data_IF_046513408433
#
_entry.id   IF_046513408433
#
_cell.length_a   1.000
_cell.length_b   1.000
_cell.length_c   1.000
_cell.angle_alpha   90.00
_cell.angle_beta   90.00
_cell.angle_gamma   90.00
#
_symmetry.space_group_name_H-M   'P 1'
#
loop_
_entity.id
_entity.type
_entity.pdbx_description
1 polymer ?
#
# COMPACT_ATOMS: atom_id res chain seq x y z
N UNK A 1 23.19 -18.73 -1.33
CA UNK A 1 24.28 -17.84 -1.22
C UNK A 1 23.92 -16.73 -0.96
N UNK A 2 23.89 -16.33 0.25
CA UNK A 2 23.78 -14.71 0.58
C UNK A 2 24.70 -13.70 -0.46
N UNK A 3 24.10 -12.77 -1.03
CA UNK A 3 24.94 -11.43 -1.85
C UNK A 3 25.09 -10.88 -0.54
N UNK A 4 26.84 -10.75 -1.08
CA UNK A 4 27.60 -9.76 -0.13
C UNK A 4 27.45 -8.55 -0.38
N UNK A 5 27.04 -7.92 0.50
CA UNK A 5 26.94 -6.32 0.79
C UNK A 5 27.98 -5.58 -0.46
N UNK A 6 28.10 -5.41 -1.36
CA UNK A 6 29.44 -5.56 -2.13
C UNK A 6 28.87 -4.06 -3.09
N UNK A 7 27.93 -3.23 -2.82
CA UNK A 7 27.65 -1.85 -3.53
C UNK A 7 27.53 -0.87 -2.73
N UNK A 8 27.30 -1.11 -1.18
CA UNK A 8 27.60 0.27 -0.66
C UNK A 8 29.14 0.36 -0.24
N UNK A 9 29.56 1.97 -0.55
CA UNK A 9 31.08 2.47 -0.08
C UNK A 9 31.21 2.11 1.11
N UNK A 10 32.48 1.65 1.28
CA UNK A 10 33.03 1.60 2.57
C UNK A 10 32.60 2.66 4.12
N UNK A 11 32.66 2.38 4.65
CA UNK A 11 31.90 3.77 5.91
C UNK A 11 30.27 4.48 5.26
N UNK A 12 29.40 3.36 4.20
CA UNK A 12 28.35 4.27 4.46
C UNK A 12 27.19 3.13 4.91
N UNK A 13 25.91 3.81 4.79
CA UNK A 13 24.65 2.93 5.40
C UNK A 13 23.66 3.14 4.73
N UNK A 14 22.78 1.99 4.18
CA UNK A 14 21.38 2.64 3.66
C UNK A 14 20.48 2.91 4.40
N UNK A 15 19.09 3.49 3.90
CA UNK A 15 18.44 4.04 5.30
C UNK A 15 17.27 4.11 4.26
N UNK A 16 15.92 2.86 4.55
CA UNK A 16 15.16 2.61 4.07
C UNK A 16 13.85 2.31 4.76
N UNK A 17 12.84 3.02 3.71
CA UNK A 17 11.28 2.93 4.44
C UNK A 17 10.68 2.44 3.53
N UNK A 18 9.72 1.94 3.91
CA UNK A 18 8.84 0.95 3.01
C UNK A 18 7.36 1.61 2.61
N UNK A 19 6.52 1.67 1.81
CA UNK A 19 5.02 2.04 1.42
C UNK A 19 4.30 0.79 1.06
N UNK A 20 3.46 0.37 2.21
CA UNK A 20 2.98 -0.89 1.61
C UNK A 20 1.52 -0.92 1.45
N UNK A 21 0.93 -1.16 0.33
CA UNK A 21 -0.49 -1.13 0.08
C UNK A 21 -0.75 -2.42 0.09
N UNK A 22 -2.05 -2.33 0.90
CA UNK A 22 -2.57 -4.03 1.40
C UNK A 22 -4.25 -3.60 0.85
N UNK A 23 -4.58 -4.65 -0.17
CA UNK A 23 -5.78 -4.80 -0.84
C UNK A 23 -6.63 -5.44 0.42
N UNK A 24 -7.91 -4.94 0.88
CA UNK A 24 -8.44 -5.42 2.03
C UNK A 24 -9.53 -6.50 1.25
N UNK A 25 -9.30 -7.96 1.79
CA UNK A 25 -10.55 -8.94 1.62
C UNK A 25 -11.94 -8.94 1.79
N UNK A 26 -12.84 -7.83 1.58
CA UNK A 26 -14.29 -7.40 1.93
C UNK A 26 -14.95 -7.85 0.50
N UNK A 27 -16.24 -7.85 0.89
CA UNK A 27 -17.06 -7.93 -0.42
C UNK A 27 -17.45 -6.95 -1.19
N UNK A 28 -17.30 -5.67 -0.68
CA UNK A 28 -18.04 -4.64 -1.55
C UNK A 28 -16.81 -3.39 -1.28
N UNK A 29 -16.93 -2.77 -2.32
CA UNK A 29 -15.98 -1.66 -2.19
C UNK A 29 -15.79 -0.64 -1.35
N UNK A 30 -14.55 0.20 -0.99
CA UNK A 30 -14.90 1.23 0.06
C UNK A 30 -15.75 2.19 0.59
N UNK A 31 -16.33 2.80 -0.76
CA UNK A 31 -17.69 3.62 -1.02
C UNK A 31 -18.70 3.37 -1.19
N UNK A 32 -19.18 2.33 -2.05
CA UNK A 32 -20.48 1.82 -2.90
C UNK A 32 -19.91 0.39 -2.40
N UNK A 33 -21.77 -0.06 -2.95
CA UNK A 33 -21.71 -1.68 -2.80
C UNK A 33 -21.33 -2.52 -3.56
N UNK A 34 -20.65 -1.91 -4.69
CA UNK A 34 -20.48 -3.00 -6.01
C UNK A 34 -19.31 -3.90 -5.48
N UNK A 35 -18.83 -4.92 -5.90
CA UNK A 35 -18.18 -6.41 -5.97
C UNK A 35 -16.74 -6.09 -5.81
N UNK A 36 -15.81 -6.44 -5.54
CA UNK A 36 -13.98 -6.86 -4.67
C UNK A 36 -13.80 -7.66 -5.77
N UNK A 37 -14.65 -8.91 -6.36
CA UNK A 37 -14.17 -9.68 -7.09
C UNK A 37 -13.26 -9.39 -7.95
N UNK A 38 -12.36 -10.01 -7.66
CA UNK A 38 -10.88 -10.24 -9.37
C UNK A 38 -11.74 -11.05 -10.58
N UNK A 39 -10.87 -10.46 -11.71
CA UNK A 39 -11.13 -11.32 -12.69
C UNK A 39 -12.57 -11.05 -13.58
N UNK A 40 -13.72 -10.20 -13.07
CA UNK A 40 -14.69 -9.94 -13.94
C UNK A 40 -14.78 -9.24 -15.13
N UNK A 41 -15.58 -9.01 -16.19
CA UNK A 41 -15.22 -8.56 -17.68
C UNK A 41 -15.48 -7.16 -17.50
N UNK A 42 -14.29 -6.61 -18.12
CA UNK A 42 -13.92 -5.11 -17.68
C UNK A 42 -15.33 -4.11 -18.05
N UNK A 43 -15.08 -3.17 -16.64
CA UNK A 43 -16.09 -2.17 -16.37
C UNK A 43 -17.78 -3.24 -15.79
N UNK A 44 -17.87 -4.32 -15.17
CA UNK A 44 -18.94 -4.81 -14.97
C UNK A 44 -18.95 -4.73 -13.60
N UNK A 45 -18.42 -3.87 -13.05
CA UNK A 45 -18.53 -4.22 -11.02
C UNK A 45 -18.13 -2.53 -10.83
N UNK A 46 -19.27 -1.98 -11.75
CA UNK A 46 -19.19 -0.58 -11.21
C UNK A 46 -20.33 0.32 -11.33
N UNK A 47 -20.74 1.70 -10.82
CA UNK A 47 -21.73 2.10 -10.34
C UNK A 47 -21.55 3.51 -10.37
N UNK A 48 -22.46 4.70 -10.36
CA UNK A 48 -22.18 6.14 -10.42
C UNK A 48 -21.18 6.61 -9.23
N UNK A 49 -21.08 6.40 -8.20
CA UNK A 49 -19.96 6.45 -7.25
C UNK A 49 -18.69 5.93 -7.41
N UNK A 50 -18.38 4.95 -7.88
CA UNK A 50 -16.94 4.40 -7.96
C UNK A 50 -16.19 5.38 -9.81
N UNK A 51 -17.46 5.13 -10.59
CA UNK A 51 -17.52 6.04 -11.94
C UNK A 51 -17.14 7.54 -11.62
N UNK A 52 -17.43 7.96 -10.58
CA UNK A 52 -17.27 9.35 -10.57
C UNK A 52 -18.17 10.28 -10.96
N UNK A 53 -19.78 9.50 -11.10
CA UNK A 53 -20.39 10.35 -12.11
C UNK A 53 -21.04 11.71 -11.65
N UNK A 54 -21.48 12.73 -11.91
CA UNK A 54 -21.76 13.71 -11.37
C UNK A 54 -23.42 13.69 -10.19
N UNK A 55 -22.85 13.93 -9.09
CA UNK A 55 -23.94 13.69 -7.90
C UNK A 55 -24.09 12.48 -7.24
N UNK A 56 -22.69 11.73 -7.63
CA UNK A 56 -22.83 10.60 -6.66
C UNK A 56 -21.86 10.88 -5.54
N UNK A 57 -22.39 9.83 -3.96
CA UNK A 57 -21.70 10.87 -2.79
C UNK A 57 -21.14 9.35 -2.78
N UNK A 58 -19.82 9.21 -1.65
CA UNK A 58 -19.28 7.94 -0.78
C UNK A 58 -20.23 7.70 0.10
N UNK A 59 -20.21 6.33 0.61
CA UNK A 59 -20.69 5.88 1.66
C UNK A 59 -19.68 4.68 1.99
N UNK A 60 -18.97 5.20 3.51
CA UNK A 60 -17.54 3.87 3.75
C UNK A 60 -17.87 2.90 4.49
N UNK A 61 -17.80 2.11 3.99
CA UNK A 61 -17.91 0.45 3.83
C UNK A 61 -17.32 0.65 5.55
N UNK A 62 -18.14 -0.07 6.74
CA UNK A 62 -17.75 -0.78 8.01
C UNK A 62 -16.37 -1.45 7.80
N UNK A 63 -16.70 -2.69 7.55
CA UNK A 63 -16.17 -3.66 7.30
C UNK A 63 -14.07 -3.23 6.96
N UNK A 64 -14.19 -2.31 6.20
CA UNK A 64 -12.76 -1.42 6.08
C UNK A 64 -12.07 -0.74 7.22
N UNK A 65 -13.04 -0.01 8.44
CA UNK A 65 -12.37 0.34 9.57
C UNK A 65 -12.45 -0.80 10.46
N UNK A 66 -13.12 -2.07 10.42
CA UNK A 66 -12.60 -2.94 10.99
C UNK A 66 -11.53 -3.59 10.90
N UNK A 67 -11.01 -3.46 9.89
CA UNK A 67 -9.85 -4.27 9.13
C UNK A 67 -8.80 -3.27 9.23
N UNK A 68 -8.95 -2.34 9.40
CA UNK A 68 -7.79 -0.99 9.84
C UNK A 68 -7.53 -1.35 10.89
N UNK A 69 -8.24 -1.07 11.81
CA UNK A 69 -8.49 -1.13 13.43
C UNK A 69 -7.76 -2.50 13.67
N UNK A 70 -7.95 -3.49 13.11
CA UNK A 70 -7.39 -4.86 13.69
C UNK A 70 -5.92 -4.97 13.02
N UNK A 71 -5.75 -4.57 11.78
CA UNK A 71 -4.34 -4.46 11.72
C UNK A 71 -3.57 -3.20 12.44
N UNK A 72 -3.88 -2.05 12.93
CA UNK A 72 -3.72 -1.17 13.66
C UNK A 72 -2.67 -1.59 15.14
N UNK A 73 -4.28 -2.36 15.78
CA UNK A 73 -3.95 -3.61 16.88
C UNK A 73 -2.97 -4.64 16.78
N UNK A 74 -3.25 -5.56 16.16
CA UNK A 74 -1.59 -6.29 15.63
C UNK A 74 -0.44 -5.71 15.39
N UNK A 75 -0.21 -4.71 14.89
CA UNK A 75 0.85 -3.81 14.66
C UNK A 75 1.35 -2.97 16.13
N UNK A 76 0.35 -3.09 17.55
CA UNK A 76 0.84 -2.23 18.28
C UNK A 76 0.83 -0.89 18.37
N UNK A 77 -0.28 -0.48 17.25
CA UNK A 77 -0.08 0.75 16.47
C UNK A 77 -1.35 1.51 17.53
N UNK A 78 -1.35 2.85 17.91
CA UNK A 78 -2.35 3.78 18.66
C UNK A 78 -3.63 3.68 17.79
N UNK A 79 -4.32 3.32 18.08
CA UNK A 79 -5.69 3.53 17.07
C UNK A 79 -6.44 5.34 17.14
N UNK A 80 -6.84 5.87 16.60
CA UNK A 80 -7.20 7.22 16.89
C UNK A 80 -8.52 7.11 16.81
N UNK A 81 -9.25 7.98 17.53
CA UNK A 81 -10.67 8.07 18.08
C UNK A 81 -11.35 8.71 16.51
N UNK A 82 -10.78 9.60 16.02
CA UNK A 82 -11.15 10.06 15.28
C UNK A 82 -9.75 10.15 14.00
N UNK A 83 -10.25 10.26 12.90
CA UNK A 83 -9.50 10.21 12.01
C UNK A 83 -10.21 10.79 10.20
N UNK A 84 -9.86 11.79 9.55
CA UNK A 84 -10.28 12.20 8.69
C UNK A 84 -10.08 11.72 7.08
N UNK A 85 -10.90 11.38 6.28
CA UNK A 85 -11.00 11.27 5.14
C UNK A 85 -10.25 12.71 4.22
N UNK A 86 -9.53 12.48 3.93
CA UNK A 86 -9.00 13.60 2.78
C UNK A 86 -9.00 13.52 1.23
N UNK A 87 -9.04 14.13 -0.03
CA UNK A 87 -8.99 14.22 -1.15
C UNK A 87 -7.79 14.37 -1.54
N UNK A 88 -6.75 13.62 -2.19
CA UNK A 88 -6.16 13.84 -2.68
C UNK A 88 -6.02 13.60 -4.50
N UNK A 89 -6.24 15.65 -4.64
CA UNK A 89 -6.07 15.61 -5.83
C UNK A 89 -4.59 15.29 -7.03
N UNK A 90 -5.48 14.54 -7.92
CA UNK A 90 -4.53 14.52 -9.30
C UNK A 90 -5.11 13.48 -10.37
N UNK A 91 -4.83 13.70 -11.54
CA UNK A 91 -5.82 13.68 -13.18
C UNK A 91 -4.83 12.11 -13.42
N UNK A 92 -5.38 11.55 -13.34
CA UNK A 92 -4.82 10.08 -14.34
C UNK A 92 -6.42 9.54 -14.85
N UNK A 93 -6.46 8.94 -15.82
CA UNK A 93 -7.29 8.38 -16.75
C UNK A 93 -8.03 7.09 -15.96
N UNK A 94 -7.60 6.27 -15.30
CA UNK A 94 -8.05 5.32 -14.34
C UNK A 94 -9.08 6.14 -12.86
N UNK A 95 -8.35 7.26 -12.40
CA UNK A 95 -9.15 7.77 -11.32
C UNK A 95 -10.39 8.84 -11.56
N UNK A 96 -11.15 8.55 -11.98
CA UNK A 96 -12.64 8.95 -12.28
C UNK A 96 -12.83 10.34 -11.75
N UNK A 97 -12.53 10.40 -10.23
CA UNK A 97 -13.24 11.39 -9.62
C UNK A 97 -12.15 12.38 -9.89
N UNK A 98 -10.87 12.91 -10.47
CA UNK A 98 -9.76 13.63 -10.43
C UNK A 98 -8.94 13.59 -9.18
N UNK A 99 -9.95 12.79 -7.76
CA UNK A 99 -9.12 12.64 -6.78
C UNK A 99 -9.16 11.52 -6.20
N UNK A 100 -8.54 10.97 -5.24
CA UNK A 100 -8.42 9.59 -4.60
C UNK A 100 -9.05 9.68 -3.40
N UNK A 101 -9.80 9.30 -2.41
CA UNK A 101 -9.95 9.42 -1.14
C UNK A 101 -9.37 8.26 -0.08
N UNK A 102 -8.15 9.29 0.76
CA UNK A 102 -7.67 9.09 1.52
C UNK A 102 -7.69 9.46 3.12
N UNK A 103 -6.31 9.28 3.88
CA UNK A 103 -6.65 10.04 5.00
C UNK A 103 -4.93 10.53 4.90
N UNK A 104 -5.22 11.62 5.18
CA UNK A 104 -3.75 12.47 5.42
C UNK A 104 -3.69 12.82 6.64
N UNK A 105 -3.65 13.82 7.31
CA UNK A 105 -3.37 14.44 8.14
C UNK A 105 -3.81 13.51 9.68
N UNK A 106 -5.12 12.70 9.70
CA UNK A 106 -5.42 12.34 10.78
C UNK A 106 -5.69 11.01 9.84
N UNK A 107 -4.74 10.07 10.09
CA UNK A 107 -4.97 8.88 9.81
C UNK A 107 -5.93 8.05 11.18
N UNK A 108 -6.20 6.71 10.45
CA UNK A 108 -6.70 5.58 11.45
C UNK A 108 -5.71 5.07 12.89
N UNK A 109 -4.63 4.51 12.56
CA UNK A 109 -3.04 3.96 12.97
C UNK A 109 -2.13 5.07 13.32
N UNK A 110 -1.33 5.40 14.19
CA UNK A 110 -0.14 5.96 14.10
C UNK A 110 0.52 4.74 15.19
N UNK A 111 2.46 5.23 15.20
CA UNK A 111 3.11 4.82 15.91
C UNK A 111 3.18 3.15 16.15
N UNK A 112 2.90 2.24 15.13
CA UNK A 112 3.02 0.50 15.81
C UNK A 112 4.10 0.25 15.59
N UNK A 113 4.76 -0.92 15.28
CA UNK A 113 5.96 -1.86 15.69
C UNK A 113 5.47 -3.13 14.50
N UNK A 114 6.64 -3.80 14.05
CA UNK A 114 6.56 -5.09 13.40
C UNK A 114 7.86 -5.78 13.96
N UNK A 115 7.72 -6.93 14.63
CA UNK A 115 9.34 -7.66 14.53
C UNK A 115 9.48 -8.34 13.50
N UNK A 116 10.86 -8.32 13.43
CA UNK A 116 11.40 -8.78 12.14
C UNK A 116 12.51 -10.04 12.58
N UNK A 117 12.63 -11.38 11.95
CA UNK A 117 13.78 -12.47 12.36
C UNK A 117 15.56 -11.25 10.99
N UNK A 118 16.08 -11.61 12.25
CA UNK A 118 17.17 -10.71 11.44
C UNK A 118 18.59 -11.68 11.98
N UNK A 119 19.30 -11.96 11.08
CA UNK A 119 20.99 -13.13 11.55
C UNK A 119 20.09 -13.74 13.47
N UNK A 120 19.45 -14.60 13.19
CA UNK A 120 19.45 -15.04 14.55
C UNK A 120 18.80 -14.31 15.92
N UNK A 121 18.34 -12.91 15.67
CA UNK A 121 17.85 -12.16 16.41
C UNK A 121 16.63 -11.64 15.88
N UNK A 122 15.56 -10.51 16.98
CA UNK A 122 14.50 -10.42 16.45
C UNK A 122 15.60 -8.35 16.41
N UNK A 123 14.55 -8.04 15.40
CA UNK A 123 14.31 -6.35 15.48
C UNK A 123 13.28 -5.73 15.40
N UNK A 124 12.71 -4.76 16.15
CA UNK A 124 11.34 -4.12 15.67
C UNK A 124 11.93 -2.92 14.41
N UNK A 125 11.16 -3.09 13.36
CA UNK A 125 10.55 -1.96 12.49
C UNK A 125 9.62 -0.91 13.11
N UNK A 126 9.31 0.29 13.42
CA UNK A 126 8.64 1.02 13.43
C UNK A 126 7.54 1.40 12.46
N UNK A 127 6.06 1.10 12.39
CA UNK A 127 5.39 1.70 11.63
C UNK A 127 4.96 3.67 11.82
N UNK A 128 5.27 4.23 10.84
CA UNK A 128 4.80 5.58 11.45
C UNK A 128 3.09 5.76 10.96
N UNK A 129 2.25 4.87 10.33
CA UNK A 129 1.03 5.55 10.17
C UNK A 129 0.32 4.22 9.65
N UNK A 130 -0.91 4.29 9.17
CA UNK A 130 -1.85 2.77 8.83
C UNK A 130 -2.71 3.70 8.17
N UNK A 131 -3.29 3.96 7.04
CA UNK A 131 -4.52 4.65 6.97
C UNK A 131 -5.56 4.00 5.78
N UNK A 132 -6.52 4.39 5.51
CA UNK A 132 -7.83 4.11 4.55
C UNK A 132 -7.35 4.86 3.31
N UNK A 133 -7.85 3.72 2.31
CA UNK A 133 -7.69 4.71 1.08
C UNK A 133 -8.33 3.87 -0.05
N UNK A 134 -9.08 3.92 -1.57
CA UNK A 134 -9.36 3.44 -2.06
C UNK A 134 -8.72 3.55 -3.54
N UNK A 135 -8.63 2.25 -3.85
CA UNK A 135 -7.65 1.97 -4.99
C UNK A 135 -8.14 3.08 -6.81
N UNK A 136 -7.51 2.74 -7.04
CA UNK A 136 -7.49 3.54 -8.49
C UNK A 136 -7.64 2.06 -9.52
N UNK A 137 -8.15 2.62 -11.10
CA UNK A 137 -8.78 1.64 -12.07
C UNK A 137 -7.53 0.91 -12.67
N UNK A 138 -7.51 -0.05 -13.53
CA UNK A 138 -6.49 -0.33 -14.17
C UNK A 138 -6.39 -0.31 -16.01
N UNK A 139 -5.31 0.78 -16.43
CA UNK A 139 -4.92 0.88 -17.33
C UNK A 139 -4.23 0.22 -18.67
N UNK A 140 -4.76 -0.38 -19.59
CA UNK A 140 -4.03 -1.42 -20.30
C UNK A 140 -3.80 -0.60 -21.56
N UNK A 141 -2.28 -0.49 -21.91
CA UNK A 141 -1.25 0.01 -22.95
C UNK A 141 -0.94 -1.60 -24.18
N UNK A 142 -0.87 -1.47 -25.34
CA UNK A 142 -0.47 -1.90 -26.03
C UNK A 142 -0.54 -3.66 -26.18
N UNK A 143 -1.31 -3.66 -26.04
CA UNK A 143 -2.06 -5.53 -26.15
C UNK A 143 -2.59 -6.01 -27.60
N UNK A 144 -2.49 -6.88 -28.00
CA UNK A 144 -3.11 -7.39 -29.40
C UNK A 144 -4.09 -7.01 -30.20
N UNK A 145 -5.29 -6.05 -29.23
CA UNK A 145 -6.37 -5.99 -29.29
C UNK A 145 -6.71 -4.42 -29.11
N UNK A 146 -5.45 -3.35 -29.05
CA UNK A 146 -5.29 -2.24 -28.79
C UNK A 146 -4.52 -1.68 -29.49
N UNK A 147 -4.82 -0.35 -30.58
CA UNK A 147 -4.12 0.40 -30.84
C UNK A 147 -3.00 0.62 -30.40
N UNK A 148 -1.98 0.75 -30.84
CA UNK A 148 -0.28 1.40 -30.06
C UNK A 148 -0.84 2.85 -29.29
N UNK A 149 -1.38 3.43 -29.88
CA UNK A 149 -1.82 5.04 -29.66
C UNK A 149 -2.82 5.19 -28.62
N UNK A 150 -3.30 4.35 -28.13
CA UNK A 150 -5.03 4.22 -27.20
C UNK A 150 -4.61 3.37 -25.94
N UNK A 151 -5.48 3.35 -25.10
CA UNK A 151 -5.43 3.30 -23.53
C UNK A 151 -6.77 2.36 -23.14
N UNK A 152 -6.82 1.83 -23.06
CA UNK A 152 -8.28 0.85 -22.28
C UNK A 152 -8.08 0.74 -21.02
N UNK A 153 -9.42 1.71 -20.54
CA UNK A 153 -9.26 2.04 -18.86
C UNK A 153 -10.46 1.20 -17.95
N UNK A 154 -10.24 -0.01 -17.34
CA UNK A 154 -10.76 -0.91 -17.05
C UNK A 154 -11.20 -0.58 -15.20
N UNK A 155 -12.24 0.14 -14.66
CA UNK A 155 -12.47 0.82 -13.32
C UNK A 155 -13.21 -0.45 -12.78
N UNK A 156 -13.34 -1.77 -12.78
CA UNK A 156 -13.56 -2.63 -11.36
C UNK A 156 -13.04 -2.28 -10.25
N UNK A 157 -11.39 -2.19 -10.79
CA UNK A 157 -10.43 -2.13 -9.39
C UNK A 157 -10.91 -0.36 -8.79
N UNK A 158 -11.32 0.55 -9.13
CA UNK A 158 -11.71 1.93 -8.69
C UNK A 158 -12.86 1.72 -7.88
N UNK A 159 -12.29 1.74 -6.52
CA UNK A 159 -12.80 2.00 -5.33
C UNK A 159 -12.64 0.53 -4.73
N UNK A 160 -11.87 -0.55 -4.91
CA UNK A 160 -11.62 -1.25 -3.90
C UNK A 160 -10.88 -0.82 -2.96
N UNK A 161 -11.10 -1.45 -1.38
CA UNK A 161 -10.43 -0.92 -0.46
C UNK A 161 -9.07 -1.36 -0.33
N UNK A 162 -8.28 0.07 0.39
CA UNK A 162 -7.12 -0.76 1.11
C UNK A 162 -6.49 0.13 2.05
N UNK A 163 -5.86 -0.42 2.70
CA UNK A 163 -5.04 0.15 3.54
C UNK A 163 -3.45 0.49 4.05
N UNK A 164 -2.79 1.71 3.04
CA UNK A 164 -1.70 2.03 3.14
C UNK A 164 -0.70 1.86 4.56
N UNK A 165 0.37 1.09 4.70
CA UNK A 165 1.10 0.93 5.88
C UNK A 165 2.49 1.12 5.53
N UNK A 166 2.95 2.84 6.31
CA UNK A 166 4.15 3.75 6.07
C UNK A 166 4.89 3.14 7.54
N UNK A 167 6.48 2.40 6.79
CA UNK A 167 7.03 2.29 7.84
C UNK A 167 8.27 3.72 8.11
N UNK A 168 8.62 3.58 9.27
CA UNK A 168 9.77 4.67 9.83
C UNK A 168 10.85 4.10 9.06
N UNK A 169 12.10 5.05 9.13
CA UNK A 169 13.39 4.29 7.85
C UNK A 169 14.29 3.84 8.85
N UNK A 170 13.43 3.00 9.33
CA UNK A 170 14.28 1.94 10.31
C UNK A 170 15.18 0.42 9.31
N UNK A 171 15.09 0.60 7.97
CA UNK A 171 15.58 -0.83 7.71
C UNK A 171 17.05 -0.30 7.01
N UNK A 172 17.54 -1.36 7.38
CA UNK A 172 19.12 -1.29 7.14
C UNK A 172 19.28 -1.79 5.67
N UNK A 173 19.25 -3.03 5.37
CA UNK A 173 19.43 -4.44 4.12
C UNK A 173 18.49 -4.35 3.48
N UNK A 174 18.43 -4.82 2.04
CA UNK A 174 17.83 -5.46 0.84
C UNK A 174 17.33 -6.52 2.14
N UNK A 175 17.50 -7.61 3.03
CA UNK A 175 17.09 -8.75 3.62
C UNK A 175 16.45 -8.34 5.05
N UNK A 176 16.43 -7.18 5.51
CA UNK A 176 15.64 -6.69 6.48
C UNK A 176 14.29 -6.43 6.03
N UNK A 177 14.23 -5.30 4.51
CA UNK A 177 13.15 -5.63 3.68
C UNK A 177 12.37 -6.46 3.06
N UNK A 178 12.84 -7.68 3.13
CA UNK A 178 12.53 -8.60 2.83
C UNK A 178 11.54 -9.24 3.82
N UNK A 179 12.45 -9.40 4.97
CA UNK A 179 12.19 -9.83 6.48
C UNK A 179 10.24 -9.17 6.80
N UNK A 180 10.59 -7.73 6.09
CA UNK A 180 9.26 -6.88 7.03
C UNK A 180 8.52 -7.20 5.97
N UNK A 181 9.09 -7.38 4.64
CA UNK A 181 7.12 -7.56 3.85
C UNK A 181 6.45 -8.84 4.03
N UNK A 182 7.55 -9.72 4.37
CA UNK A 182 7.48 -11.40 4.69
C UNK A 182 6.11 -11.41 5.76
N UNK A 183 7.04 -10.73 6.81
CA UNK A 183 5.98 -10.45 8.50
C UNK A 183 4.90 -9.89 7.81
N UNK A 184 4.64 -8.74 7.44
CA UNK A 184 3.63 -8.72 6.97
C UNK A 184 2.51 -9.02 6.28
N UNK A 185 3.02 -9.97 5.27
CA UNK A 185 2.23 -10.85 4.58
C UNK A 185 1.75 -11.69 5.09
N UNK A 186 2.74 -12.14 5.99
CA UNK A 186 2.13 -13.08 7.17
C UNK A 186 1.19 -12.94 8.39
N UNK A 187 1.24 -11.40 8.62
CA UNK A 187 0.55 -11.10 9.63
C UNK A 187 -1.01 -10.49 8.66
N UNK A 188 -1.55 -9.90 7.82
CA UNK A 188 -2.38 -9.57 6.99
C UNK A 188 -3.26 -10.61 6.53
N UNK A 189 -2.81 -12.07 6.36
CA UNK A 189 -3.12 -13.47 6.18
C UNK A 189 -3.89 -13.72 7.50
N UNK A 190 -3.27 -13.75 8.43
CA UNK A 190 -3.44 -14.33 9.91
C UNK A 190 -4.75 -13.59 10.16
N UNK A 191 -4.84 -12.49 10.17
CA UNK A 191 -5.73 -11.75 10.35
C UNK A 191 -6.81 -11.97 9.68
N UNK A 192 -6.78 -12.53 8.45
CA UNK A 192 -7.86 -12.54 7.76
C UNK A 192 -8.33 -11.19 6.51
N UNK A 193 -7.31 -10.42 6.64
CA UNK A 193 -8.04 -8.85 6.06
C UNK A 193 -7.65 -9.29 4.58
N UNK A 194 -6.16 -9.66 4.46
CA UNK A 194 -6.20 -9.84 2.35
C UNK A 194 -5.41 -11.22 2.66
N UNK A 195 -5.36 -11.54 1.29
CA UNK A 195 -4.49 -13.00 0.68
C UNK A 195 -3.10 -12.67 0.65
N UNK A 196 -2.51 -11.51 0.92
CA UNK A 196 -0.92 -10.90 0.40
C UNK A 196 -0.31 -11.26 -0.68
N UNK A 197 -1.15 -11.26 -1.84
CA UNK A 197 -0.96 -11.75 -3.34
C UNK A 197 0.23 -10.43 -3.97
N UNK A 198 1.15 -10.75 -3.90
CA UNK A 198 1.67 -9.72 -4.85
C UNK A 198 1.30 -9.87 -6.33
N UNK A 199 1.45 -10.77 -7.11
CA UNK A 199 1.44 -11.34 -8.15
C UNK A 199 -0.39 -10.79 -8.20
N UNK A 200 -1.35 -10.92 -8.19
CA UNK A 200 -2.64 -10.47 -8.20
C UNK A 200 -2.69 -8.53 -7.62
N UNK A 201 -1.53 -8.47 -7.23
CA UNK A 201 -1.49 -6.78 -6.90
C UNK A 201 -2.10 -6.76 -5.45
N UNK A 202 -2.48 -7.40 -4.68
CA UNK A 202 -3.49 -7.53 -3.45
C UNK A 202 -2.40 -6.57 -2.50
N UNK A 203 -1.17 -7.01 -2.41
CA UNK A 203 0.25 -6.40 -1.80
C UNK A 203 0.69 -6.07 -2.19
N UNK A 204 1.20 -4.52 -2.26
CA UNK A 204 2.05 -3.65 -3.43
C UNK A 204 3.02 -3.08 -2.44
N UNK A 205 4.44 -2.69 -2.77
CA UNK A 205 5.44 -1.72 -2.33
C UNK A 205 6.32 -0.86 -2.60
N UNK A 206 6.19 0.18 -2.53
CA UNK A 206 7.11 1.35 -2.67
C UNK A 206 8.48 1.50 -1.71
N UNK A 207 9.67 1.57 -2.53
CA UNK A 207 10.94 1.73 -1.49
C UNK A 207 11.19 3.06 -1.72
N UNK A 208 11.15 3.70 -0.49
CA UNK A 208 12.15 4.94 0.01
C UNK A 208 13.44 4.82 0.80
N UNK A 209 14.48 5.04 -0.68
CA UNK A 209 15.77 4.97 0.00
C UNK A 209 16.55 5.87 0.25
N UNK A 210 17.39 5.67 0.88
CA UNK A 210 18.61 6.55 0.95
C UNK A 210 20.20 6.42 1.52
N UNK A 211 21.47 6.64 1.34
CA UNK A 211 22.41 6.67 1.70
C UNK A 211 22.94 7.63 2.45
N UNK A 212 23.59 7.67 3.64
CA UNK A 212 24.40 8.33 4.37
C UNK A 212 25.83 7.29 4.88
N UNK A 213 26.70 8.06 5.35
CA UNK A 213 27.59 8.23 6.32
C UNK A 213 27.32 7.20 7.56
N UNK A 214 28.35 6.58 7.89
CA UNK A 214 27.73 5.38 9.39
C UNK A 214 27.97 6.50 10.32
N UNK A 215 27.13 6.60 11.10
CA UNK A 215 26.80 7.58 12.65
C UNK A 215 26.23 8.78 11.93
N UNK A 216 25.97 9.07 10.90
CA UNK A 216 25.71 10.36 10.56
C UNK A 216 24.06 10.88 11.21
N UNK A 217 23.84 11.85 11.66
CA UNK A 217 22.50 11.89 12.42
C UNK A 217 21.26 12.34 10.86
N UNK A 218 22.11 12.78 9.94
CA UNK A 218 21.35 13.50 8.56
C UNK A 218 20.99 12.46 7.81
N UNK A 219 19.39 12.41 7.63
CA UNK A 219 19.52 11.31 6.03
C UNK A 219 20.05 12.12 5.24
N UNK A 220 20.24 11.35 4.14
CA UNK A 220 20.75 11.30 2.44
C UNK A 220 19.98 12.16 1.38
N UNK A 221 20.16 12.05 0.80
CA UNK A 221 18.68 12.34 -0.80
C UNK A 221 18.17 11.17 -0.79
N UNK A 222 16.79 11.62 -0.55
CA UNK A 222 16.18 9.82 -0.83
C UNK A 222 15.42 9.73 -2.60
N UNK A 223 15.63 8.46 -2.67
CA UNK A 223 15.34 7.79 -3.70
C UNK A 223 13.82 7.39 -3.85
N UNK A 224 13.06 6.99 -4.82
CA UNK A 224 12.04 6.31 -4.36
C UNK A 224 11.42 5.34 -5.70
N UNK A 225 11.55 4.09 -5.38
CA UNK A 225 11.42 2.95 -6.34
C UNK A 225 10.00 2.65 -6.22
N UNK A 226 9.54 2.46 -7.15
CA UNK A 226 7.90 2.20 -7.97
C UNK A 226 7.52 1.12 -8.24
N UNK A 227 6.34 -0.08 -7.89
CA UNK A 227 6.16 -0.94 -9.41
C UNK A 227 7.12 -2.31 -8.82
N UNK A 228 7.57 -2.40 -7.44
CA UNK A 228 7.80 -3.50 -7.27
C UNK A 228 7.13 -4.77 -7.00
N UNK A 229 6.87 -5.48 -8.18
CA UNK A 229 5.45 -6.64 -7.58
C UNK A 229 6.11 -8.05 -7.03
N UNK A 230 7.57 -8.04 -6.69
CA UNK A 230 7.97 -9.40 -6.27
C UNK A 230 8.62 -8.90 -5.07
N UNK A 231 8.81 -10.08 -4.33
CA UNK A 231 9.68 -10.01 -3.28
C UNK A 231 11.61 -10.43 -3.23
N UNK A 232 11.01 -10.50 -4.54
CA UNK A 232 12.81 -10.98 -4.89
C UNK A 232 13.13 -9.86 -5.89
#
# INVERSE_FOLDING_TARGET
MTPKNEHIPAGYEAVIGLEVHVQLSTRSKIFCACSTDFGAEPNSQTCPVCLGLPGALPVLNKQVVEYAVRMGLATNSKINRTSIFARKNYFYPDLPKGYQISQFELPICEHGTIEIPVNGSTKSIRIKRIHMEEDAGKSVHKEEYVAGNETLVDLNRCGVPLIEIVSEPDIRTPQEAHAYLAAMRQLVRYLGISDGNMEEGSLRCDANISVRKKGAERFGTRTELKNMNSFT
#
